data_IF_923830084589
#
_entry.id   IF_923830084589
#
_cell.length_a   1.000
_cell.length_b   1.000
_cell.length_c   1.000
_cell.angle_alpha   90.00
_cell.angle_beta   90.00
_cell.angle_gamma   90.00
#
_symmetry.space_group_name_H-M   'P 1'
#
loop_
_entity.id
_entity.type
_entity.pdbx_description
1 polymer ?
#
# COMPACT_ATOMS: atom_id res chain seq x y z
N UNK A 1 1.11 -7.06 17.30
CA UNK A 1 0.52 -6.73 16.20
C UNK A 1 1.84 -7.60 15.35
N UNK A 2 1.64 -8.48 14.53
CA UNK A 2 2.52 -9.32 13.67
C UNK A 2 1.97 -8.94 12.40
N UNK A 3 3.05 -8.13 11.88
CA UNK A 3 3.16 -7.30 10.57
C UNK A 3 3.21 -8.68 10.11
N UNK A 4 2.84 -8.50 8.36
CA UNK A 4 3.14 -10.08 7.79
C UNK A 4 4.55 -9.90 7.70
N UNK A 5 5.37 -10.79 7.87
CA UNK A 5 6.76 -10.65 7.41
C UNK A 5 6.38 -12.04 5.94
N UNK A 6 5.98 -12.02 4.81
CA UNK A 6 6.38 -12.47 4.20
C UNK A 6 8.10 -13.26 3.84
N UNK A 7 8.44 -14.36 4.72
CA UNK A 7 9.43 -14.94 4.52
C UNK A 7 9.77 -15.53 3.46
N UNK A 8 10.04 -14.84 1.99
CA UNK A 8 10.39 -15.70 0.72
C UNK A 8 11.53 -16.93 1.28
N UNK A 9 11.39 -17.84 1.22
CA UNK A 9 12.71 -19.17 2.02
C UNK A 9 12.26 -19.83 0.16
N UNK A 10 12.85 -18.69 -0.68
CA UNK A 10 13.06 -19.43 -2.33
C UNK A 10 14.85 -19.55 -2.66
N UNK A 11 14.66 -20.78 -2.63
CA UNK A 11 16.05 -20.84 -3.50
C UNK A 11 16.38 -20.08 -4.63
N UNK A 12 17.42 -19.19 -4.42
CA UNK A 12 18.17 -18.25 -5.35
C UNK A 12 18.48 -18.73 -6.72
N UNK A 13 17.23 -18.98 -7.38
CA UNK A 13 17.88 -19.55 -9.12
C UNK A 13 18.34 -18.19 -9.25
N UNK A 14 19.41 -17.60 -9.81
CA UNK A 14 20.12 -16.45 -10.35
C UNK A 14 19.41 -16.14 -11.98
N UNK A 15 18.25 -15.72 -11.89
CA UNK A 15 17.95 -15.23 -12.75
C UNK A 15 17.41 -14.02 -12.87
N UNK A 16 18.40 -13.11 -13.05
CA UNK A 16 17.81 -11.68 -13.69
C UNK A 16 17.05 -11.39 -14.81
N UNK A 17 15.41 -12.26 -14.51
CA UNK A 17 14.52 -11.84 -15.75
C UNK A 17 14.08 -10.22 -15.08
N UNK A 18 13.81 -10.08 -16.13
CA UNK A 18 13.24 -8.57 -16.41
C UNK A 18 12.25 -8.46 -16.59
N UNK A 19 11.06 -8.16 -15.71
CA UNK A 19 9.91 -8.12 -15.70
C UNK A 19 9.59 -7.33 -17.24
N UNK A 20 8.58 -8.08 -18.04
CA UNK A 20 7.83 -7.71 -19.01
C UNK A 20 6.82 -6.04 -18.96
N UNK A 21 6.58 -5.91 -20.20
CA UNK A 21 5.68 -4.25 -19.80
C UNK A 21 4.25 -4.46 -19.43
N UNK A 22 4.04 -5.97 -19.37
CA UNK A 22 2.90 -6.13 -19.31
C UNK A 22 2.52 -6.85 -17.70
N UNK A 23 3.76 -6.82 -17.43
CA UNK A 23 4.02 -7.37 -15.56
C UNK A 23 3.91 -6.31 -14.41
N UNK A 24 5.19 -5.18 -15.03
CA UNK A 24 5.50 -3.66 -14.49
C UNK A 24 4.56 -2.41 -15.39
N UNK A 25 3.53 -2.13 -15.77
CA UNK A 25 3.25 -1.47 -16.28
C UNK A 25 3.24 0.14 -15.64
N UNK A 26 4.08 0.59 -16.64
CA UNK A 26 4.57 2.16 -16.49
C UNK A 26 4.09 3.39 -17.08
N UNK A 27 3.61 4.34 -16.72
CA UNK A 27 3.20 5.94 -17.45
C UNK A 27 4.10 6.49 -18.43
N UNK A 28 4.18 6.88 -19.33
CA UNK A 28 5.29 7.98 -19.95
C UNK A 28 6.48 8.35 -19.33
N UNK A 29 6.07 9.03 -18.09
CA UNK A 29 6.85 9.60 -17.30
C UNK A 29 7.53 8.18 -15.73
N UNK A 30 7.53 8.00 -16.06
CA UNK A 30 8.08 6.41 -15.57
C UNK A 30 7.38 6.52 -13.98
N UNK A 31 6.18 6.83 -14.10
CA UNK A 31 5.41 6.55 -12.57
C UNK A 31 4.46 4.93 -13.26
N UNK A 32 4.50 4.76 -11.42
CA UNK A 32 3.48 3.43 -11.67
C UNK A 32 2.07 3.75 -12.23
N UNK A 33 1.49 2.93 -12.72
CA UNK A 33 0.42 2.83 -13.80
C UNK A 33 -0.99 3.39 -12.88
N UNK A 34 -1.24 2.82 -11.94
CA UNK A 34 -2.38 3.17 -11.15
C UNK A 34 -2.33 4.45 -10.15
N UNK A 35 -1.49 4.44 -9.17
CA UNK A 35 -1.01 5.04 -8.35
C UNK A 35 -0.65 6.36 -8.85
N UNK A 36 0.30 6.27 -10.11
CA UNK A 36 1.04 7.18 -10.81
C UNK A 36 1.60 7.89 -10.11
N UNK A 37 2.78 7.32 -9.08
CA UNK A 37 3.98 7.37 -8.25
C UNK A 37 5.11 7.10 -8.74
N UNK A 38 6.21 7.66 -8.50
CA UNK A 38 7.65 7.47 -8.38
C UNK A 38 8.05 6.55 -7.14
N UNK A 39 9.33 5.72 -7.39
CA UNK A 39 9.81 4.96 -6.24
C UNK A 39 9.99 6.19 -4.53
N UNK A 40 10.62 7.65 -5.27
CA UNK A 40 11.07 8.72 -3.82
C UNK A 40 9.93 9.22 -3.64
N UNK A 41 8.86 9.27 -3.87
CA UNK A 41 7.37 10.11 -3.69
C UNK A 41 6.54 9.23 -2.66
N UNK A 42 6.98 8.38 -2.16
CA UNK A 42 6.20 7.56 -0.82
C UNK A 42 7.47 7.71 0.02
N UNK A 43 6.68 6.98 1.26
CA UNK A 43 7.33 7.00 2.17
C UNK A 43 6.90 5.90 2.98
N UNK A 44 8.15 4.98 4.34
CA UNK A 44 7.81 3.44 4.27
C UNK A 44 6.33 3.64 5.13
N UNK A 45 6.70 4.72 6.09
CA UNK A 45 5.70 4.57 6.80
C UNK A 45 3.83 4.82 5.54
N UNK A 46 3.68 4.71 5.81
CA UNK A 46 1.81 4.65 5.20
C UNK A 46 0.64 4.62 6.08
N UNK A 47 -0.26 5.35 5.52
CA UNK A 47 -1.86 5.30 5.98
C UNK A 47 -2.73 5.30 4.99
N UNK A 48 -3.48 4.15 4.95
CA UNK A 48 -4.43 3.75 3.88
C UNK A 48 -5.76 4.12 4.38
N UNK A 49 -6.70 5.24 3.67
CA UNK A 49 -7.77 5.25 3.85
C UNK A 49 -8.63 4.62 2.68
N UNK A 50 -10.22 4.66 2.54
CA UNK A 50 -11.06 3.95 1.59
C UNK A 50 -11.06 5.69 0.93
N UNK A 51 -11.87 6.31 1.54
CA UNK A 51 -12.35 7.84 1.59
C UNK A 51 -11.15 8.87 0.65
N UNK A 52 -10.83 8.72 -0.42
CA UNK A 52 -9.92 9.98 -1.48
C UNK A 52 -10.17 11.45 -0.30
N UNK A 53 -11.44 11.88 0.03
CA UNK A 53 -11.85 13.14 0.89
C UNK A 53 -10.90 13.22 1.94
N UNK A 54 -10.73 12.01 2.51
CA UNK A 54 -10.20 11.71 4.08
C UNK A 54 -8.98 11.74 3.74
N UNK A 55 -7.98 11.69 2.55
CA UNK A 55 -6.16 12.25 2.78
C UNK A 55 -6.20 13.57 2.82
N UNK A 56 -7.16 14.34 2.49
CA UNK A 56 -6.83 15.54 2.96
C UNK A 56 -7.03 16.05 4.05
N UNK A 57 -8.15 15.06 5.02
CA UNK A 57 -7.84 15.89 6.22
C UNK A 57 -6.89 14.75 7.28
N UNK A 58 -6.47 13.89 6.96
CA UNK A 58 -5.43 13.40 7.32
C UNK A 58 -3.66 13.98 7.64
N UNK A 59 -3.85 14.69 5.74
CA UNK A 59 -2.50 15.13 5.98
C UNK A 59 -2.63 17.07 6.10
N UNK A 60 -4.03 17.19 6.44
CA UNK A 60 -4.33 18.53 7.39
C UNK A 60 -3.11 18.74 8.74
N UNK A 61 -2.82 17.60 9.75
CA UNK A 61 -2.30 17.55 10.51
C UNK A 61 -0.47 16.97 10.26
N UNK A 62 -0.56 17.85 8.82
CA UNK A 62 1.18 17.38 8.89
C UNK A 62 1.81 18.92 9.36
N UNK A 63 3.05 18.40 9.40
CA UNK A 63 3.85 19.82 10.14
C UNK A 63 4.29 20.10 8.20
N UNK A 64 4.42 19.64 7.37
CA UNK A 64 4.60 19.96 5.44
C UNK A 64 4.18 18.76 4.83
N UNK A 65 3.99 19.41 3.45
CA UNK A 65 3.43 18.42 2.90
C UNK A 65 4.57 18.60 1.50
N UNK A 66 5.16 18.03 1.08
CA UNK A 66 6.18 17.41 -0.05
C UNK A 66 5.06 17.49 -1.88
N UNK A 67 4.28 16.44 -1.24
CA UNK A 67 3.62 16.19 -2.71
C UNK A 67 2.23 16.15 -2.14
N UNK A 68 1.00 16.36 -3.72
CA UNK A 68 -0.04 15.64 -3.75
C UNK A 68 -0.25 15.15 -5.19
N UNK A 69 -0.23 14.09 -5.37
CA UNK A 69 -0.90 13.42 -6.42
C UNK A 69 -2.22 12.76 -6.68
N UNK A 70 -3.05 12.76 -7.81
CA UNK A 70 -4.00 11.96 -8.30
C UNK A 70 -4.42 11.27 -9.17
N UNK A 71 -5.22 10.45 -9.31
CA UNK A 71 -5.40 9.07 -10.31
C UNK A 71 -6.59 8.60 -9.97
N UNK A 72 -7.94 8.54 -10.81
CA UNK A 72 -8.73 7.93 -10.20
C UNK A 72 -8.97 8.19 -9.05
N UNK A 73 -9.40 7.26 -8.38
CA UNK A 73 -9.92 7.64 -6.73
C UNK A 73 -8.67 7.38 -5.62
N UNK A 74 -7.69 6.88 -6.32
CA UNK A 74 -6.06 7.02 -5.99
C UNK A 74 -5.05 8.51 -5.69
N UNK A 75 -5.77 9.27 -3.85
CA UNK A 75 -5.05 10.14 -4.06
C UNK A 75 -4.09 10.05 -2.94
N UNK A 76 -2.80 11.17 -3.30
CA UNK A 76 -1.66 10.38 -2.68
C UNK A 76 -0.95 12.00 -1.60
N UNK A 77 -1.10 11.92 -0.59
CA UNK A 77 -0.12 13.05 0.04
C UNK A 77 0.88 12.46 0.57
N UNK A 78 1.98 12.86 0.46
CA UNK A 78 3.72 12.60 1.12
C UNK A 78 3.50 13.78 1.91
N UNK A 79 4.03 14.06 2.90
CA UNK A 79 5.06 14.73 3.64
C UNK A 79 5.67 14.63 5.05
N UNK A 80 5.35 15.05 6.48
CA UNK A 80 6.64 14.87 7.60
C UNK A 80 5.30 15.35 8.44
N UNK A 81 5.17 14.14 9.78
CA UNK A 81 4.23 14.97 10.89
C UNK A 81 5.34 14.19 12.28
N UNK A 82 5.49 15.58 12.90
CA UNK A 82 6.42 15.52 14.04
C UNK A 82 7.81 14.45 13.59
N UNK A 83 8.58 15.28 12.83
CA UNK A 83 9.90 14.66 12.00
C UNK A 83 9.57 13.30 11.41
N UNK A 84 8.56 12.66 11.10
CA UNK A 84 8.69 11.16 10.57
C UNK A 84 7.83 11.54 8.72
N UNK A 85 8.86 10.86 7.88
CA UNK A 85 8.06 10.82 6.55
C UNK A 85 6.83 10.26 6.61
N UNK A 86 5.77 10.03 6.01
CA UNK A 86 4.43 9.54 6.41
C UNK A 86 3.67 10.34 5.18
N UNK A 87 3.52 9.09 4.29
CA UNK A 87 2.27 8.72 3.06
C UNK A 87 1.12 8.78 3.54
N UNK A 88 0.20 9.57 3.35
CA UNK A 88 -1.48 8.75 2.88
C UNK A 88 -1.91 8.74 1.53
N UNK A 89 -2.79 7.40 1.43
CA UNK A 89 -3.03 6.91 0.38
C UNK A 89 -4.38 6.93 0.44
N UNK A 90 -5.48 7.00 -0.56
CA UNK A 90 -6.83 6.06 -0.51
C UNK A 90 -6.92 5.09 -1.35
N UNK A 91 -7.56 4.18 -1.36
CA UNK A 91 -7.46 2.88 -1.97
C UNK A 91 -8.63 2.61 -2.67
N UNK A 92 -9.91 3.77 -2.23
CA UNK A 92 -11.55 3.61 -2.86
C UNK A 92 -11.82 2.48 -1.84
N UNK A 93 -13.13 1.40 -2.49
CA UNK A 93 -13.37 0.74 -2.18
C UNK A 93 -13.21 -0.83 -3.09
N UNK A 94 -13.53 -2.08 -2.40
CA UNK A 94 -13.55 -3.02 -3.03
C UNK A 94 -12.05 -3.86 -3.45
N UNK A 95 -12.12 -5.33 -3.16
CA UNK A 95 -10.60 -6.22 -2.65
C UNK A 95 -9.68 -5.55 -4.45
N UNK A 96 -10.00 -5.11 -5.41
CA UNK A 96 -9.21 -5.18 -6.73
C UNK A 96 -8.53 -4.35 -5.84
N UNK A 97 -8.68 -2.94 -5.81
CA UNK A 97 -8.33 -1.58 -5.74
C UNK A 97 -7.05 -1.71 -4.18
N UNK A 98 -7.73 -2.64 -3.57
CA UNK A 98 -6.43 -3.13 -1.98
C UNK A 98 -5.72 -3.91 -2.97
N UNK A 99 -5.81 -4.78 -4.11
CA UNK A 99 -4.65 -5.39 -4.07
C UNK A 99 -3.88 -4.44 -5.30
N UNK A 100 -4.30 -3.51 -5.91
CA UNK A 100 -3.66 -2.93 -6.88
C UNK A 100 -2.65 -2.01 -5.82
N UNK A 101 -3.30 -1.39 -5.52
CA UNK A 101 -2.41 -0.67 -4.36
C UNK A 101 -1.28 -1.16 -3.65
N UNK A 102 -1.18 -2.44 -3.09
CA UNK A 102 -0.19 -3.28 -2.30
C UNK A 102 0.29 -3.24 -3.10
N UNK A 103 0.24 -3.96 -4.33
CA UNK A 103 1.56 -4.55 -5.50
C UNK A 103 1.56 -3.61 -5.87
N UNK A 104 1.34 -2.42 -6.15
CA UNK A 104 1.96 -0.96 -6.73
C UNK A 104 2.94 -0.56 -5.66
N UNK A 105 2.75 -0.17 -4.30
CA UNK A 105 3.19 -0.04 -2.98
C UNK A 105 4.55 -0.45 -3.22
N UNK A 106 4.34 -2.10 -3.61
CA UNK A 106 5.40 -2.60 -3.13
C UNK A 106 6.65 -2.74 -4.07
N UNK A 107 6.03 -2.57 -5.74
CA UNK A 107 6.50 -2.29 -6.74
C UNK A 107 7.61 -0.84 -6.81
N UNK A 108 6.68 0.12 -5.86
CA UNK A 108 7.75 1.22 -6.04
C UNK A 108 9.26 0.81 -4.91
N UNK A 109 9.22 -0.01 -4.01
CA UNK A 109 9.97 0.09 -3.15
C UNK A 109 10.88 -0.54 -3.48
N UNK A 110 10.54 -1.93 -4.02
CA UNK A 110 10.84 -3.29 -4.43
C UNK A 110 11.56 -3.77 -5.38
N UNK A 111 10.85 -2.64 -6.67
CA UNK A 111 11.33 -2.77 -7.89
C UNK A 111 12.65 -1.70 -8.75
N UNK A 112 13.69 -2.13 -9.39
CA UNK A 112 14.37 -1.08 -10.12
C UNK A 112 13.26 -0.84 -11.37
N UNK A 113 13.04 0.06 -11.58
CA UNK A 113 11.62 0.72 -12.99
C UNK A 113 12.78 0.39 -13.91
N UNK A 114 14.41 1.36 -13.91
CA UNK A 114 14.82 1.53 -14.95
C UNK A 114 15.53 0.10 -15.31
N UNK A 115 15.86 -1.07 -14.67
CA UNK A 115 16.36 -2.07 -15.07
C UNK A 115 15.10 -3.06 -15.50
N UNK A 116 13.80 -2.68 -14.54
CA UNK A 116 12.24 -3.28 -14.20
C UNK A 116 13.30 -4.93 -13.66
N UNK A 117 13.94 -5.06 -12.83
CA UNK A 117 14.19 -5.84 -11.91
C UNK A 117 13.86 -5.82 -10.39
N UNK A 118 13.22 -7.06 -9.98
CA UNK A 118 13.38 -6.79 -8.14
C UNK A 118 15.23 -6.22 -7.92
N UNK A 119 14.72 -5.81 -6.85
CA UNK A 119 16.07 -4.83 -5.80
C UNK A 119 16.95 -6.08 -5.08
N UNK A 120 17.62 -6.09 -4.99
CA UNK A 120 19.00 -7.17 -4.05
C UNK A 120 18.36 -6.88 -2.44
N UNK A 121 18.29 -6.08 -2.25
CA UNK A 121 17.36 -5.49 -0.22
C UNK A 121 16.08 -4.91 -0.90
N UNK A 122 15.23 -5.75 0.12
CA UNK A 122 13.82 -5.63 0.18
C UNK A 122 13.93 -4.21 1.11
N UNK A 123 12.83 -3.70 0.68
CA UNK A 123 12.48 -2.84 1.82
C UNK A 123 11.14 -2.78 2.36
N UNK A 124 10.85 -2.99 3.42
CA UNK A 124 9.36 -3.11 4.45
C UNK A 124 8.76 -1.85 4.71
N UNK A 125 7.40 -1.89 3.97
CA UNK A 125 6.87 -1.22 4.35
C UNK A 125 6.01 -1.32 5.47
N UNK A 126 5.52 -0.11 6.90
CA UNK A 126 4.68 -0.17 7.30
C UNK A 126 3.25 0.45 7.33
N UNK A 127 2.30 -0.83 6.55
CA UNK A 127 1.22 -0.02 6.50
C UNK A 127 0.09 0.13 7.67
N UNK A 128 -0.37 1.01 7.76
CA UNK A 128 -1.52 1.32 8.89
C UNK A 128 -2.91 2.02 8.00
N UNK A 129 -4.09 0.75 8.45
CA UNK A 129 -5.56 1.02 7.76
C UNK A 129 -6.14 1.98 8.80
N UNK A 130 -6.62 3.44 8.34
CA UNK A 130 -7.54 4.45 8.92
C UNK A 130 -9.12 4.31 8.67
N UNK A 131 -10.24 3.43 9.40
CA UNK A 131 -11.28 3.25 8.70
C UNK A 131 -12.40 3.58 9.75
N UNK A 132 -13.10 3.18 9.34
CA UNK A 132 -14.56 3.55 9.97
C UNK A 132 -15.12 2.08 10.04
N UNK A 133 -15.95 1.09 11.20
CA UNK A 133 -16.99 0.44 10.91
C UNK A 133 -18.37 0.54 11.85
N UNK A 134 -19.06 0.06 11.38
CA UNK A 134 -20.26 -0.49 12.69
C UNK A 134 -19.84 -1.59 13.46
N UNK A 135 -20.48 -1.22 14.79
CA UNK A 135 -20.47 -2.52 15.82
C UNK A 135 -21.52 -2.64 15.60
N UNK A 136 -21.48 -4.46 15.64
CA UNK A 136 -22.64 -5.23 15.93
C UNK A 136 -22.64 -6.16 17.37
N UNK A 137 -22.10 -5.23 18.47
CA UNK A 137 -21.98 -5.69 19.40
C UNK A 137 -22.60 -4.09 20.40
N UNK A 138 -23.85 -4.70 21.38
CA UNK A 138 -24.29 -2.66 21.90
C UNK A 138 -23.27 -2.34 23.14
N UNK A 139 -22.65 -3.35 23.69
CA UNK A 139 -21.76 -3.22 24.56
C UNK A 139 -20.26 -1.89 23.77
N UNK A 140 -20.20 -1.75 22.54
CA UNK A 140 -19.65 -1.24 21.71
C UNK A 140 -20.06 -0.09 21.73
N UNK A 141 -19.44 1.44 22.37
CA UNK A 141 -20.39 2.80 22.38
C UNK A 141 -20.18 3.39 20.77
N UNK A 142 -20.47 4.20 19.95
CA UNK A 142 -20.14 4.92 18.92
C UNK A 142 -18.73 6.14 19.44
N UNK A 143 -18.20 6.10 18.82
CA UNK A 143 -16.98 7.02 18.83
C UNK A 143 -15.81 5.96 19.17
N UNK A 144 -15.91 4.73 19.53
CA UNK A 144 -14.63 4.07 20.00
C UNK A 144 -13.86 4.03 19.20
N UNK A 145 -12.76 3.88 19.78
CA UNK A 145 -11.24 3.42 19.06
C UNK A 145 -10.96 2.01 19.25
N UNK A 146 -10.73 0.90 17.95
CA UNK A 146 -11.03 -0.60 17.47
C UNK A 146 -9.74 -0.47 16.90
N UNK A 147 -8.90 -1.49 17.55
CA UNK A 147 -7.67 -2.20 16.66
C UNK A 147 -7.77 -3.36 16.41
N UNK A 148 -7.68 -3.68 15.34
CA UNK A 148 -8.43 -4.93 14.45
C UNK A 148 -7.14 -6.34 15.32
N UNK A 149 -7.55 -7.12 16.13
CA UNK A 149 -6.92 -8.57 16.13
C UNK A 149 -6.61 -9.54 15.15
N UNK A 150 -7.77 -9.71 14.80
CA UNK A 150 -7.68 -10.88 13.31
C UNK A 150 -8.94 -10.36 12.23
N UNK A 151 -8.67 -10.66 11.32
CA UNK A 151 -9.78 -10.16 10.44
C UNK A 151 -10.14 -11.60 9.23
N UNK A 152 -11.10 -12.07 8.84
CA UNK A 152 -11.89 -12.97 8.02
C UNK A 152 -12.06 -12.32 6.88
N UNK A 153 -11.40 -12.86 6.22
CA UNK A 153 -11.78 -12.46 3.97
C UNK A 153 -12.82 -13.21 3.73
N UNK A 154 -13.74 -12.80 3.16
CA UNK A 154 -15.16 -13.53 2.35
C UNK A 154 -14.62 -13.19 0.90
N UNK A 155 -14.01 -13.05 0.61
CA UNK A 155 -13.97 -12.47 -0.91
C UNK A 155 -13.33 -13.70 -1.56
N UNK A 156 -12.64 -13.14 -2.69
CA UNK A 156 -12.12 -14.80 -3.44
C UNK A 156 -10.52 -14.25 -3.70
N UNK A 157 -10.08 -12.93 -3.42
CA UNK A 157 -8.78 -12.49 -3.91
C UNK A 157 -7.79 -13.32 -3.15
N UNK A 158 -7.71 -13.99 -2.43
CA UNK A 158 -6.83 -14.96 -2.46
C UNK A 158 -6.61 -16.30 -3.38
N UNK A 159 -7.91 -16.40 -3.77
CA UNK A 159 -7.54 -17.61 -5.09
C UNK A 159 -6.24 -17.34 -6.02
N UNK A 160 -6.12 -15.95 -6.43
CA UNK A 160 -5.77 -15.70 -7.24
C UNK A 160 -3.86 -15.65 -7.06
N UNK A 161 -3.39 -16.22 -5.76
CA UNK A 161 -2.09 -15.82 -4.51
C UNK A 161 -1.99 -17.35 -4.63
N UNK A 162 -0.40 -17.92 -5.31
CA UNK A 162 -0.10 -19.08 -4.55
C UNK A 162 0.04 -18.56 -2.85
N UNK A 163 -0.98 -19.15 -2.27
CA UNK A 163 -1.01 -18.75 -0.74
C UNK A 163 -0.74 -19.90 0.39
N UNK A 164 -0.12 -21.11 -0.46
CA UNK A 164 -0.27 -22.76 0.33
C UNK A 164 1.23 -22.96 1.25
N UNK A 165 2.06 -21.30 1.31
CA UNK A 165 2.65 -21.58 2.53
C UNK A 165 2.00 -20.61 3.76
N UNK A 166 0.85 -20.15 3.76
CA UNK A 166 0.29 -19.05 4.68
C UNK A 166 -0.64 -19.66 5.55
N UNK A 167 -0.76 -20.93 5.43
CA UNK A 167 -1.87 -21.82 5.92
C UNK A 167 -1.13 -22.61 7.20
#
# INVERSE_FOLDING_TARGET
>A
MRIFTIKNTTAFLNYSMSLASSELILNADQSIYHLHLKPNEISNNIITVGDPDRVAEVSAHFDSIELKKQKREFVTHTGTYKNKRISVISTGIGTDNIDIVLNELDALVNIDFSHRVLKEKFTQLNIFRLGTSGAIQANIPVDSILISEKAIGLDALLHFYDANHLL
#
